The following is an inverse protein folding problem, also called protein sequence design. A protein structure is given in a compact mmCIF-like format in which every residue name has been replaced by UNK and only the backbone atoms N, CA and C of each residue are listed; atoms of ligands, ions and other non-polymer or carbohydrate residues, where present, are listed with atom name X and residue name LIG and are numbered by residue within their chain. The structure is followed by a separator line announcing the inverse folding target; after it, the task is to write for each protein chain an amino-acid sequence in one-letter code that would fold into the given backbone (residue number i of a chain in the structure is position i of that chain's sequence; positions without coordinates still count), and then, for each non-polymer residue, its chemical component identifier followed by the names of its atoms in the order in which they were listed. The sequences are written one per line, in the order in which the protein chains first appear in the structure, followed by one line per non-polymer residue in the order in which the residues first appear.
data_IF_145433895177
#
_entry.id   IF_145433895177
#
_cell.length_a   1.000
_cell.length_b   1.000
_cell.length_c   1.000
_cell.angle_alpha   90.00
_cell.angle_beta   90.00
_cell.angle_gamma   90.00
#
_symmetry.space_group_name_H-M   'P 1'
#
loop_
_entity.id
_entity.type
_entity.pdbx_description
1 polymer ?
#
# COMPACT_ATOMS: atom_id res chain seq x y z
N UNK A 1 -18.30 4.91 -52.27
CA UNK A 1 -18.31 4.98 -51.01
C UNK A 1 -17.88 3.86 -50.31
N UNK A 2 -16.52 4.16 -50.11
CA UNK A 2 -15.63 3.69 -48.82
C UNK A 2 -15.93 2.26 -48.21
N UNK A 3 -16.10 1.41 -48.94
CA UNK A 3 -15.72 -0.54 -48.40
C UNK A 3 -14.65 -0.93 -48.61
N UNK A 4 -13.57 -0.62 -48.92
CA UNK A 4 -11.95 -1.13 -49.21
C UNK A 4 -10.59 -0.76 -47.76
N UNK A 5 -10.82 -0.17 -46.67
CA UNK A 5 -10.16 -0.02 -45.92
C UNK A 5 -10.17 -0.37 -44.52
N UNK A 6 -10.94 -1.53 -44.51
CA UNK A 6 -11.31 -1.95 -42.57
C UNK A 6 -10.58 -3.16 -42.52
N UNK A 7 -10.14 -3.95 -43.70
CA UNK A 7 -9.28 -5.13 -43.07
C UNK A 7 -7.67 -5.56 -43.04
N UNK A 8 -7.03 -4.38 -43.09
CA UNK A 8 -5.68 -4.29 -43.12
C UNK A 8 -5.76 -3.78 -41.17
N UNK A 9 -6.64 -2.74 -40.84
CA UNK A 9 -6.84 -2.90 -39.48
C UNK A 9 -6.52 -3.70 -38.35
N UNK A 10 -6.72 -5.06 -38.61
CA UNK A 10 -6.60 -6.13 -37.51
C UNK A 10 -5.16 -6.94 -37.19
N UNK A 11 -3.59 -6.58 -38.54
CA UNK A 11 -2.44 -7.17 -38.17
C UNK A 11 -1.57 -6.28 -37.11
N UNK A 12 -1.57 -5.20 -37.05
CA UNK A 12 -0.45 -4.40 -36.40
C UNK A 12 -1.41 -3.94 -34.76
N UNK A 13 -2.88 -4.13 -34.66
CA UNK A 13 -2.91 -4.14 -32.83
C UNK A 13 -2.64 -4.94 -32.09
N UNK A 14 -2.58 -6.35 -33.18
CA UNK A 14 -2.26 -7.38 -32.21
C UNK A 14 -0.57 -7.76 -31.62
N UNK A 15 0.15 -7.41 -32.21
CA UNK A 15 1.79 -7.30 -32.03
C UNK A 15 1.58 -6.05 -31.23
N UNK A 16 1.07 -4.74 -30.65
CA UNK A 16 1.37 -3.56 -29.96
C UNK A 16 0.66 -4.34 -28.50
N UNK A 17 -0.56 -4.84 -28.63
CA UNK A 17 -0.94 -5.62 -28.00
C UNK A 17 0.48 -6.40 -26.97
N UNK A 18 0.55 -7.46 -27.24
CA UNK A 18 1.45 -8.39 -27.51
C UNK A 18 2.96 -8.02 -26.50
N UNK A 19 2.69 -6.52 -27.47
CA UNK A 19 4.40 -5.83 -26.78
C UNK A 19 3.92 -4.95 -25.49
N UNK A 20 3.00 -4.32 -25.67
CA UNK A 20 2.30 -4.00 -24.12
C UNK A 20 2.35 -4.69 -22.85
N UNK A 21 1.70 -5.97 -23.35
CA UNK A 21 2.12 -7.24 -22.19
C UNK A 21 3.29 -7.53 -21.85
N UNK A 22 4.20 -7.61 -23.28
CA UNK A 22 5.75 -7.59 -22.01
C UNK A 22 6.29 -6.66 -21.23
N UNK A 23 6.10 -5.57 -22.09
CA UNK A 23 6.59 -4.07 -21.09
C UNK A 23 5.77 -3.87 -19.78
N UNK A 24 4.17 -4.40 -19.91
CA UNK A 24 3.73 -4.81 -18.44
C UNK A 24 3.80 -5.55 -17.21
N UNK A 25 4.34 -6.45 -18.10
CA UNK A 25 4.77 -8.05 -17.15
C UNK A 25 6.20 -7.51 -16.58
N UNK A 26 7.22 -6.31 -17.34
CA UNK A 26 8.42 -6.33 -17.03
C UNK A 26 8.68 -5.15 -15.84
N UNK A 27 7.82 -4.21 -16.04
CA UNK A 27 6.86 -3.07 -15.14
C UNK A 27 6.67 -3.48 -13.93
N UNK A 28 5.83 -4.71 -13.91
CA UNK A 28 5.23 -5.29 -12.51
C UNK A 28 5.83 -5.80 -12.13
N UNK A 29 6.92 -6.45 -12.65
CA UNK A 29 8.24 -7.48 -11.79
C UNK A 29 9.30 -6.34 -11.28
N UNK A 30 9.49 -5.02 -12.10
CA UNK A 30 10.63 -4.02 -11.56
C UNK A 30 9.34 -3.35 -10.37
N UNK A 31 8.17 -3.12 -10.37
CA UNK A 31 8.01 -2.41 -9.40
C UNK A 31 7.91 -3.69 -8.32
N UNK A 32 7.80 -4.51 -8.31
CA UNK A 32 7.54 -5.69 -7.31
C UNK A 32 9.44 -5.97 -6.69
N UNK A 33 10.19 -5.53 -7.79
CA UNK A 33 11.28 -5.54 -7.12
C UNK A 33 12.07 -4.73 -6.65
N UNK A 34 11.56 -3.30 -6.41
CA UNK A 34 11.31 -2.43 -5.81
C UNK A 34 10.72 -2.95 -4.31
N UNK A 35 10.03 -3.86 -4.02
CA UNK A 35 9.03 -4.69 -3.11
C UNK A 35 10.25 -5.80 -2.75
N UNK A 36 11.15 -5.78 -2.66
CA UNK A 36 12.22 -6.70 -2.30
C UNK A 36 12.86 -6.28 -0.85
N UNK A 37 12.33 -6.93 0.47
CA UNK A 37 13.08 -6.32 1.76
C UNK A 37 14.90 -6.88 1.19
N UNK A 38 14.97 -5.45 1.68
CA UNK A 38 16.69 -5.21 1.77
C UNK A 38 17.13 -5.69 3.06
N UNK A 39 16.97 -6.84 2.74
CA UNK A 39 17.68 -8.20 4.20
C UNK A 39 19.23 -8.15 4.31
N UNK A 40 19.82 -7.39 3.80
CA UNK A 40 21.56 -7.54 3.63
C UNK A 40 22.31 -6.96 4.06
N UNK A 41 21.72 -5.70 5.29
CA UNK A 41 22.41 -4.79 6.45
C UNK A 41 22.12 -4.67 8.15
N UNK A 42 21.81 -5.60 8.15
CA UNK A 42 21.22 -5.63 9.78
C UNK A 42 21.79 -6.22 10.61
N UNK A 43 22.94 -7.01 10.59
CA UNK A 43 23.89 -7.87 11.36
C UNK A 43 24.42 -7.10 12.43
N UNK A 44 24.48 -5.79 12.33
CA UNK A 44 25.68 -5.10 13.27
C UNK A 44 25.19 -3.60 14.26
N UNK A 45 23.96 -4.09 13.92
CA UNK A 45 22.58 -3.06 14.56
C UNK A 45 22.19 -2.55 16.03
N UNK A 46 23.07 -3.63 17.06
CA UNK A 46 22.70 -3.91 18.30
C UNK A 46 22.08 -2.69 18.83
N UNK A 47 22.65 -1.64 18.36
CA UNK A 47 22.44 -0.06 19.42
C UNK A 47 20.82 0.47 18.85
N UNK A 48 21.12 0.36 17.40
CA UNK A 48 19.73 0.89 16.78
C UNK A 48 18.46 -0.23 17.12
N UNK A 49 18.32 -1.14 17.22
CA UNK A 49 17.19 -1.91 17.37
C UNK A 49 16.69 -1.50 18.98
N UNK A 50 17.27 -1.49 19.95
CA UNK A 50 16.88 -1.28 20.80
C UNK A 50 15.70 0.18 20.72
N UNK A 51 16.44 1.48 20.01
CA UNK A 51 15.91 2.88 19.73
C UNK A 51 14.53 2.32 18.65
N UNK A 52 14.75 1.34 17.57
CA UNK A 52 13.34 1.08 16.54
C UNK A 52 12.32 0.32 17.73
N UNK A 53 12.53 -0.68 18.54
CA UNK A 53 11.70 -1.06 19.81
C UNK A 53 10.60 -0.25 20.34
N UNK A 54 12.32 1.10 21.08
CA UNK A 54 11.48 2.31 21.64
C UNK A 54 10.30 2.61 21.01
N UNK A 55 10.76 3.65 19.57
CA UNK A 55 9.85 3.92 18.55
C UNK A 55 8.55 3.39 18.43
N UNK A 56 8.67 1.70 18.23
CA UNK A 56 7.80 0.88 17.93
C UNK A 56 6.52 1.19 18.77
N UNK A 57 7.07 1.25 19.88
CA UNK A 57 6.57 1.05 21.33
C UNK A 57 5.68 2.44 21.44
N UNK A 58 6.27 3.37 21.13
CA UNK A 58 5.67 4.78 21.12
C UNK A 58 4.38 4.87 19.75
N UNK A 59 4.83 4.01 18.76
CA UNK A 59 4.23 4.47 17.60
C UNK A 59 2.91 3.22 17.77
N UNK A 60 2.95 1.61 18.51
CA UNK A 60 1.92 1.21 18.59
C UNK A 60 1.04 1.16 20.25
N UNK A 61 2.06 1.84 20.67
CA UNK A 61 1.46 2.49 22.25
C UNK A 61 0.41 3.22 22.17
N UNK A 62 -0.22 3.61 23.70
CA UNK A 62 -1.28 4.27 24.26
C UNK A 62 -1.09 6.01 23.64
N UNK A 63 -0.30 5.85 23.03
CA UNK A 63 0.01 7.51 22.19
C UNK A 63 -0.96 7.67 21.01
N UNK A 64 -0.35 6.12 19.86
CA UNK A 64 -1.11 5.79 18.98
C UNK A 64 -2.69 5.65 18.86
N UNK A 65 -3.27 5.11 20.03
CA UNK A 65 -4.48 4.77 19.87
C UNK A 65 -4.68 6.84 20.68
N UNK A 66 -4.38 7.35 21.38
CA UNK A 66 -4.82 8.66 21.75
C UNK A 66 -5.46 9.60 20.49
N UNK A 67 -4.00 9.34 19.40
CA UNK A 67 -4.23 10.09 18.89
C UNK A 67 -4.95 9.59 17.15
N UNK A 68 -5.61 8.27 17.01
CA UNK A 68 -6.47 7.74 16.42
C UNK A 68 -8.06 8.19 16.94
N UNK A 69 -8.19 8.03 18.33
CA UNK A 69 -9.46 8.49 19.18
C UNK A 69 -9.36 10.37 18.48
N UNK A 70 -8.57 10.70 18.30
CA UNK A 70 -8.86 12.29 18.20
C UNK A 70 -8.92 12.60 16.67
N UNK A 71 -8.12 11.62 15.59
CA UNK A 71 -9.26 11.66 14.48
C UNK A 71 -10.60 11.15 13.99
N UNK A 72 -11.18 10.17 14.81
CA UNK A 72 -12.23 10.28 14.72
C UNK A 72 -13.48 11.16 15.50
N UNK A 73 -12.78 11.57 16.78
CA UNK A 73 -13.63 12.49 17.31
C UNK A 73 -13.98 14.06 15.83
N UNK A 74 -12.62 14.33 15.17
CA UNK A 74 -12.86 15.19 14.46
C UNK A 74 -14.01 14.77 13.30
N UNK A 75 -13.86 13.33 12.46
CA UNK A 75 -14.98 13.10 11.93
C UNK A 75 -16.14 12.85 12.59
N UNK A 76 -16.13 13.12 13.79
CA UNK A 76 -17.75 12.73 14.43
C UNK A 76 -18.28 14.97 14.42
N UNK A 77 -17.44 15.31 14.57
CA UNK A 77 -17.45 17.15 14.69
C UNK A 77 -18.00 17.12 12.98
N UNK A 78 -17.32 16.88 12.15
CA UNK A 78 -17.64 16.66 10.41
C UNK A 78 -18.92 16.19 10.33
N UNK A 79 -19.89 14.79 11.20
CA UNK A 79 -20.95 14.90 10.94
C UNK A 79 -22.04 15.44 11.24
N UNK A 80 -21.79 15.99 12.51
CA UNK A 80 -22.78 16.97 13.39
C UNK A 80 -22.76 18.28 12.35
N UNK A 81 -22.14 18.35 11.52
CA UNK A 81 -22.62 19.59 10.35
C UNK A 81 -23.04 19.24 9.50
N UNK A 82 -23.82 18.36 9.55
CA UNK A 82 -25.06 17.82 8.48
C UNK A 82 -24.62 17.46 6.99
N UNK A 83 -23.29 17.49 6.73
CA UNK A 83 -22.37 16.93 5.70
C UNK A 83 -21.30 16.23 5.84
N UNK A 84 -21.82 14.98 5.75
CA UNK A 84 -21.01 14.06 6.23
C UNK A 84 -19.96 13.28 4.72
N UNK A 85 -19.01 13.98 4.34
CA UNK A 85 -18.24 13.50 3.41
C UNK A 85 -18.17 11.48 3.80
N UNK A 86 -19.31 10.65 3.76
CA UNK A 86 -18.31 9.31 3.43
C UNK A 86 -17.44 9.25 2.80
N UNK A 87 -16.68 9.48 1.98
CA UNK A 87 -15.28 8.80 1.69
C UNK A 87 -14.50 9.73 2.80
N UNK A 88 -14.70 10.36 3.18
CA UNK A 88 -13.40 10.78 4.45
C UNK A 88 -13.91 10.23 5.91
N UNK A 89 -14.95 9.65 6.30
CA UNK A 89 -15.46 8.23 6.96
C UNK A 89 -14.50 7.05 6.69
N UNK A 90 -14.80 6.48 5.41
CA UNK A 90 -14.19 5.29 5.16
C UNK A 90 -12.89 5.85 5.27
N UNK A 91 -12.00 7.10 5.04
CA UNK A 91 -10.44 6.66 4.96
C UNK A 91 -9.95 6.87 6.29
N UNK A 92 -10.51 7.74 7.14
CA UNK A 92 -10.01 6.97 8.74
C UNK A 92 -10.39 5.94 9.08
N UNK A 93 -11.31 5.35 8.71
CA UNK A 93 -11.44 3.78 9.56
C UNK A 93 -10.54 2.99 8.85
N UNK A 94 -10.33 3.08 7.58
CA UNK A 94 -9.52 2.42 7.29
C UNK A 94 -8.09 2.99 7.13
N UNK A 95 -7.46 4.02 7.47
CA UNK A 95 -6.14 4.16 7.84
C UNK A 95 -6.21 3.89 9.67
N UNK A 96 -6.97 4.02 9.96
CA UNK A 96 -6.46 3.30 11.73
C UNK A 96 -6.53 1.73 11.74
N UNK A 97 -7.36 0.98 10.67
CA UNK A 97 -7.35 -0.23 10.73
C UNK A 97 -5.58 -0.69 10.08
N UNK A 98 -5.22 0.09 9.41
CA UNK A 98 -3.73 -0.28 8.82
C UNK A 98 -2.73 -0.25 9.82
N UNK A 99 -2.67 1.37 11.13
CA UNK A 99 -1.75 1.23 11.74
C UNK A 99 -1.73 0.71 12.92
N UNK A 100 -3.14 -0.26 13.23
CA UNK A 100 -3.09 -1.50 14.53
C UNK A 100 -3.40 -2.30 14.20
N UNK A 101 -3.42 -2.32 12.58
CA UNK A 101 -3.06 -4.25 12.05
C UNK A 101 -1.85 -4.17 11.31
N UNK A 102 -0.70 -3.27 10.90
CA UNK A 102 0.59 -3.42 10.52
C UNK A 102 1.48 -4.22 10.81
N UNK A 103 1.44 -4.69 12.40
CA UNK A 103 2.25 -5.76 13.14
C UNK A 103 2.24 -7.12 12.14
N UNK A 104 0.89 -7.49 12.47
CA UNK A 104 0.46 -8.95 11.99
C UNK A 104 0.15 -9.01 10.81
N UNK A 105 1.02 -8.18 9.67
CA UNK A 105 0.52 -8.18 8.38
C UNK A 105 2.41 -8.21 8.26
N UNK A 106 3.10 -7.55 8.67
CA UNK A 106 4.40 -7.84 8.21
C UNK A 106 5.04 -9.11 9.30
N UNK A 107 5.00 -9.56 10.46
CA UNK A 107 4.61 -10.93 10.77
C UNK A 107 4.82 -12.14 9.74
N UNK A 108 3.44 -11.90 8.87
CA UNK A 108 2.85 -12.92 7.99
C UNK A 108 3.94 -13.10 7.10
N UNK A 109 4.10 -11.63 6.58
CA UNK A 109 5.25 -11.66 5.80
C UNK A 109 6.44 -12.30 5.57
N UNK A 110 6.71 -12.13 6.92
CA UNK A 110 8.43 -12.72 7.68
C UNK A 110 8.15 -14.19 7.57
N UNK A 111 7.04 -14.95 7.96
CA UNK A 111 7.18 -16.00 8.07
C UNK A 111 7.16 -16.76 6.45
N UNK A 112 6.59 -16.30 5.78
CA UNK A 112 6.51 -17.02 4.28
C UNK A 112 7.46 -16.22 3.87
N UNK A 113 7.97 -15.69 4.36
CA UNK A 113 9.90 -15.24 3.41
C UNK A 113 10.40 -16.50 4.23
N UNK A 114 10.32 -16.83 5.22
CA UNK A 114 11.40 -17.53 5.77
C UNK A 114 10.91 -19.29 5.66
N UNK A 115 9.84 -19.56 4.90
CA UNK A 115 9.52 -20.66 4.00
C UNK A 115 9.79 -21.37 2.83
#
# INVERSE_FOLDING_TARGET
MEKGNSKMRGRTDMSLRWSKLTLQLAAAVAIGALWQPVAAFAQDAAPIEGVFEWLVGVLQGNIARSIAIIAVCFLGFMAMTGRLAWPLAFSIVVGIAFVFGAATLVDAIRETASS
#
